data_IF_000568497502
#
_entry.id   IF_000568497502
#
_cell.length_a   1.000
_cell.length_b   1.000
_cell.length_c   1.000
_cell.angle_alpha   90.00
_cell.angle_beta   90.00
_cell.angle_gamma   90.00
#
_symmetry.space_group_name_H-M   'P 1'
#
loop_
_entity.id
_entity.type
_entity.pdbx_description
1 polymer ?
#
# COMPACT_ATOMS: atom_id res chain seq x y z
N UNK A 1 0.34 -10.66 -11.96
CA UNK A 1 0.85 -9.98 -11.17
C UNK A 1 -0.03 -9.86 -9.95
N UNK A 2 0.98 -9.45 -8.44
CA UNK A 2 0.34 -9.79 -7.56
C UNK A 2 -0.70 -8.29 -6.82
N UNK A 3 -1.36 -8.67 -6.08
CA UNK A 3 -2.51 -7.12 -5.85
C UNK A 3 -1.68 -6.50 -4.49
N UNK A 4 -0.46 -7.09 -4.03
CA UNK A 4 0.47 -5.99 -2.86
C UNK A 4 1.57 -5.84 -3.37
N UNK A 5 1.54 -4.65 -2.95
CA UNK A 5 3.20 -3.99 -3.19
C UNK A 5 3.65 -2.45 -2.14
N UNK A 6 4.59 -2.34 -1.86
CA UNK A 6 5.36 -1.81 -0.74
C UNK A 6 5.47 -0.69 -1.00
N UNK A 7 5.75 0.68 -0.37
CA UNK A 7 5.92 2.13 -1.06
C UNK A 7 6.16 3.34 0.02
N UNK A 8 7.36 3.54 -0.75
CA UNK A 8 8.14 4.56 0.62
C UNK A 8 6.81 6.12 0.95
N UNK A 9 6.34 5.67 0.76
CA UNK A 9 4.98 6.99 1.13
C UNK A 9 4.59 6.65 2.65
N UNK A 10 4.18 7.64 3.43
CA UNK A 10 3.06 7.28 4.14
C UNK A 10 1.33 7.10 3.98
N UNK A 11 1.20 6.20 4.86
CA UNK A 11 0.01 6.03 5.29
C UNK A 11 -1.21 6.83 4.45
N UNK A 12 -1.29 7.86 4.85
CA UNK A 12 -2.48 8.61 4.35
C UNK A 12 -2.03 9.66 3.10
N UNK A 13 -0.87 9.30 2.65
CA UNK A 13 -0.85 9.64 1.35
C UNK A 13 -1.29 8.71 0.34
N UNK A 14 -1.00 7.54 0.80
CA UNK A 14 -1.31 5.92 0.02
C UNK A 14 -2.69 5.81 0.10
N UNK A 15 -3.26 6.22 0.70
CA UNK A 15 -4.63 6.25 1.09
C UNK A 15 -5.22 7.16 0.07
N UNK A 16 -4.80 8.43 0.22
CA UNK A 16 -5.80 9.89 -0.21
C UNK A 16 -5.06 9.49 -1.91
N UNK A 17 -4.14 8.85 -2.40
CA UNK A 17 -3.77 8.54 -3.71
C UNK A 17 -4.73 7.38 -3.95
N UNK A 18 -5.04 6.47 -3.18
CA UNK A 18 -5.88 5.46 -3.90
C UNK A 18 -7.14 5.46 -3.95
N UNK A 19 -7.51 6.57 -3.54
CA UNK A 19 -8.88 7.28 -3.26
C UNK A 19 -8.75 8.04 -4.88
N UNK A 20 -7.96 9.05 -5.13
CA UNK A 20 -7.82 9.46 -6.11
C UNK A 20 -7.81 8.93 -7.40
N UNK A 21 -7.24 7.65 -7.52
CA UNK A 21 -6.99 6.90 -8.64
C UNK A 21 -8.26 5.65 -8.62
N UNK A 22 -9.10 6.11 -7.90
CA UNK A 22 -10.44 4.84 -6.80
C UNK A 22 -10.30 3.35 -7.39
N UNK A 23 -8.84 3.36 -6.65
CA UNK A 23 -8.65 1.68 -6.09
C UNK A 23 -8.81 1.74 -5.06
N UNK A 24 -9.89 0.27 -5.04
CA UNK A 24 -10.09 -0.10 -3.56
C UNK A 24 -8.90 -0.82 -3.30
N UNK A 25 -8.70 -0.58 -1.53
CA UNK A 25 -8.32 -1.20 -0.69
C UNK A 25 -8.59 -2.71 0.20
N UNK A 26 -7.55 -3.47 -0.15
CA UNK A 26 -8.08 -4.38 0.80
C UNK A 26 -7.74 -4.53 2.35
N UNK A 27 -6.53 -4.30 2.64
CA UNK A 27 -5.20 -3.71 3.86
C UNK A 27 -4.41 -2.91 3.36
N UNK A 28 -4.16 -2.18 4.28
CA UNK A 28 -3.02 -1.15 4.35
C UNK A 28 -2.44 -1.13 5.92
N UNK A 29 -1.10 -1.23 5.74
CA UNK A 29 -0.09 -0.85 6.97
C UNK A 29 0.70 -0.27 6.88
N UNK A 30 1.51 0.60 7.76
CA UNK A 30 2.89 1.07 7.96
C UNK A 30 3.66 0.35 8.01
N UNK A 31 4.98 0.56 7.23
CA UNK A 31 6.24 -0.87 7.95
C UNK A 31 7.32 0.05 9.15
N UNK A 32 7.63 -1.13 9.65
CA UNK A 32 8.75 -0.54 10.72
C UNK A 32 9.89 0.31 9.98
N UNK A 33 10.17 0.37 8.98
CA UNK A 33 11.83 0.78 8.04
C UNK A 33 10.82 2.06 7.48
N UNK A 34 9.82 2.62 7.63
CA UNK A 34 9.27 3.99 7.07
C UNK A 34 8.39 3.16 6.07
N UNK A 35 7.31 3.78 5.18
CA UNK A 35 6.60 3.70 4.42
C UNK A 35 5.68 3.18 4.15
N UNK A 36 4.90 2.30 3.65
CA UNK A 36 3.73 1.65 3.95
C UNK A 36 3.35 0.01 2.61
N UNK A 37 2.93 -0.81 3.81
CA UNK A 37 2.21 -2.06 2.63
C UNK A 37 0.95 -2.02 2.14
N UNK A 38 0.67 -1.66 1.10
CA UNK A 38 -0.49 -1.61 0.19
C UNK A 38 -1.15 -2.86 -0.54
N UNK A 39 -2.56 -3.29 0.11
CA UNK A 39 -2.56 -4.42 -0.87
C UNK A 39 -4.16 -4.16 -1.50
N UNK A 40 -4.29 -4.05 -2.42
CA UNK A 40 -5.35 -3.88 -3.43
C UNK A 40 -6.34 -5.00 -3.78
N UNK A 41 -7.44 -4.55 -3.84
CA UNK A 41 -8.67 -5.74 -3.58
C UNK A 41 -8.53 -6.62 -5.37
N UNK A 42 -8.25 -5.75 -6.56
CA UNK A 42 -8.06 -6.24 -7.55
C UNK A 42 -6.40 -6.58 -7.91
N UNK A 43 -6.24 -7.37 -8.84
CA UNK A 43 -4.93 -6.97 -9.37
C UNK A 43 -4.86 -5.26 -9.94
N UNK A 44 -5.68 -5.18 -11.27
CA UNK A 44 -5.83 -3.85 -12.12
C UNK A 44 -5.45 -2.98 -11.34
N UNK A 45 -6.41 -2.98 -10.12
CA UNK A 45 -5.97 -1.95 -9.38
C UNK A 45 -4.32 -1.66 -8.79
N UNK A 46 -4.17 -2.36 -8.53
CA UNK A 46 -2.54 -3.03 -8.07
C UNK A 46 -1.31 -2.06 -9.23
N UNK A 47 -1.66 -2.66 -10.63
CA UNK A 47 -1.06 -1.85 -11.73
C UNK A 47 -1.31 -0.83 -12.04
N UNK A 48 -2.71 -0.33 -11.61
CA UNK A 48 -2.16 0.90 -11.88
C UNK A 48 -1.61 1.67 -10.70
N UNK A 49 -1.32 1.77 -9.79
CA UNK A 49 -1.05 2.16 -8.49
C UNK A 49 0.41 2.01 -9.03
N UNK A 50 0.79 0.88 -9.21
CA UNK A 50 2.69 0.39 -9.48
C UNK A 50 3.29 1.20 -10.22
N UNK A 51 2.28 1.63 -11.46
CA UNK A 51 2.37 2.64 -12.76
C UNK A 51 2.63 3.86 -12.12
N UNK A 52 1.97 4.58 -11.52
CA UNK A 52 1.49 5.98 -10.90
C UNK A 52 1.95 6.53 -9.55
N UNK A 53 2.88 5.06 -8.97
CA UNK A 53 3.59 5.34 -7.96
C UNK A 53 4.75 5.10 -8.14
N UNK A 54 5.51 4.60 -9.34
CA UNK A 54 6.92 3.97 -9.59
C UNK A 54 7.86 4.65 -8.82
N UNK A 55 8.11 5.89 -8.91
CA UNK A 55 9.24 6.04 -8.02
C UNK A 55 9.08 6.22 -6.72
N UNK A 56 8.12 5.87 -6.29
CA UNK A 56 7.86 5.20 -4.43
C UNK A 56 7.70 4.02 -4.27
N UNK A 57 8.23 2.98 -5.35
CA UNK A 57 8.09 1.29 -5.18
C UNK A 57 9.15 1.17 -4.67
N UNK A 58 9.06 0.36 -3.39
CA UNK A 58 10.41 -0.40 -2.65
C UNK A 58 10.42 -1.57 -3.02
N UNK A 59 12.12 -1.70 -3.96
CA UNK A 59 11.98 -3.36 -4.51
C UNK A 59 12.62 -4.35 -3.25
N UNK A 60 12.50 -5.19 -3.41
CA UNK A 60 12.89 -6.80 -2.20
C UNK A 60 12.12 -6.47 -1.23
N UNK A 61 12.98 -7.37 -0.34
CA UNK A 61 12.05 -7.56 0.53
C UNK A 61 12.13 -6.83 1.65
N UNK A 62 10.97 -5.81 2.19
CA UNK A 62 10.89 -5.47 3.32
C UNK A 62 10.56 -6.07 4.64
N UNK A 63 10.35 -5.60 5.90
CA UNK A 63 10.13 -6.38 7.18
C UNK A 63 8.89 -6.00 7.53
N UNK A 64 7.88 -6.87 7.83
CA UNK A 64 6.42 -6.28 8.15
C UNK A 64 6.15 -6.46 9.65
N UNK A 65 4.72 -5.64 10.50
CA UNK A 65 4.93 -6.39 12.13
C UNK A 65 4.27 -7.96 11.75
N UNK A 66 4.69 -8.99 12.28
CA UNK A 66 4.07 -9.90 12.67
C UNK A 66 2.52 -10.14 12.41
N UNK A 67 2.27 -8.91 13.43
CA UNK A 67 0.71 -8.91 13.62
C UNK A 67 0.39 -7.51 13.51
N UNK A 68 -0.73 -7.10 12.46
CA UNK A 68 -0.97 -5.77 12.48
C UNK A 68 -2.33 -5.53 12.39
N UNK A 69 -2.88 -4.73 12.91
CA UNK A 69 -4.42 -4.42 13.33
C UNK A 69 -4.30 -2.86 12.84
N UNK A 70 -5.39 -2.54 11.87
CA UNK A 70 -5.65 -1.23 11.47
C UNK A 70 -6.70 -0.97 12.67
N UNK A 71 -6.52 0.26 12.85
CA UNK A 71 -6.96 1.30 14.10
C UNK A 71 -8.70 1.08 14.06
N UNK A 72 -9.06 0.55 14.94
CA UNK A 72 -10.63 0.19 14.95
C UNK A 72 -11.28 1.66 15.12
N UNK A 73 -12.14 2.05 14.08
CA UNK A 73 -13.15 3.07 14.39
C UNK A 73 -13.61 2.77 15.60
N UNK A 74 -13.72 3.26 16.98
CA UNK A 74 -14.80 3.28 17.83
C UNK A 74 -15.55 4.54 17.64
#
# INVERSE_FOLDING_TARGET
MSRAMNLNLPEAEVVAMCEKLKVSISAIEPLPSGGTHLVCVLGDGADVVRKKLKAHLVEGTVRRFPFYRARASW
#
